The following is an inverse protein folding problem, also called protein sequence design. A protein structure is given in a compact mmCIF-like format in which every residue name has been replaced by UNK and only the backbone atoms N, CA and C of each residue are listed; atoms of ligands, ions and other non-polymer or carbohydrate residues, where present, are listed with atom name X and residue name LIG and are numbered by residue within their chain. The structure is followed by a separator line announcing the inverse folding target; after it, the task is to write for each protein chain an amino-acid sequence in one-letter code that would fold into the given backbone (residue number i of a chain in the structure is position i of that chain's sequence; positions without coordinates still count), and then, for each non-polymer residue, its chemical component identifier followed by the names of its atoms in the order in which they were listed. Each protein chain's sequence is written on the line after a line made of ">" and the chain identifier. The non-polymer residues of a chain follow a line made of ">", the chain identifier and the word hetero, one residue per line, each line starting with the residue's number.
data_IF_943435334458
#
_entry.id   IF_943435334458
#
_cell.length_a   1.000
_cell.length_b   1.000
_cell.length_c   1.000
_cell.angle_alpha   90.00
_cell.angle_beta   90.00
_cell.angle_gamma   90.00
#
_symmetry.space_group_name_H-M   'P 1'
#
loop_
_entity.id
_entity.type
_entity.pdbx_description
1 polymer ?
#
# COMPACT_ATOMS: atom_id res chain seq x y z
N UNK A 1 8.07 -20.15 -3.53
CA UNK A 1 8.40 -19.27 -3.57
C UNK A 1 6.95 -17.74 -3.54
N UNK A 2 6.90 -17.58 -2.07
CA UNK A 2 5.86 -16.73 -1.85
C UNK A 2 6.07 -15.28 -2.16
N UNK A 3 5.52 -14.72 -2.91
CA UNK A 3 5.85 -13.25 -3.25
C UNK A 3 5.66 -12.10 -2.55
N UNK A 4 6.69 -11.16 -1.93
CA UNK A 4 6.55 -10.46 -0.98
C UNK A 4 5.03 -9.59 -0.34
N UNK A 5 4.96 -9.36 -2.36
CA UNK A 5 3.98 -8.06 -2.11
C UNK A 5 2.40 -8.50 -2.77
N UNK A 6 2.05 -10.06 -2.95
CA UNK A 6 1.12 -10.24 -3.28
C UNK A 6 -0.26 -10.01 -2.53
N UNK A 7 -0.26 -9.51 -1.28
CA UNK A 7 -1.74 -9.07 -0.74
C UNK A 7 -1.58 -7.86 -0.72
N UNK A 8 -1.14 -6.92 -1.50
CA UNK A 8 -1.01 -5.64 -2.28
C UNK A 8 -2.08 -5.25 -3.94
N UNK A 9 -1.26 -6.82 -4.22
CA UNK A 9 -1.79 -6.39 -5.62
C UNK A 9 -3.47 -7.02 -6.10
N UNK A 10 -4.25 -7.32 -5.33
CA UNK A 10 -5.37 -7.35 -5.62
C UNK A 10 -6.14 -5.71 -5.44
N UNK A 11 -6.00 -5.35 -3.91
CA UNK A 11 -6.19 -3.95 -4.13
C UNK A 11 -6.15 -3.05 -5.15
N UNK A 12 -4.54 -3.25 -5.07
CA UNK A 12 -3.91 -2.09 -6.68
C UNK A 12 -4.51 -2.12 -7.70
N UNK A 13 -4.99 -3.32 -8.43
CA UNK A 13 -5.93 -3.92 -9.37
C UNK A 13 -7.00 -2.92 -9.35
N UNK A 14 -7.79 -2.94 -7.94
CA UNK A 14 -9.48 -2.70 -7.91
C UNK A 14 -9.29 -1.38 -8.58
N UNK A 15 -8.26 -0.36 -8.18
CA UNK A 15 -7.80 1.05 -8.44
C UNK A 15 -7.13 1.06 -9.65
N UNK A 16 -6.93 0.16 -10.69
CA UNK A 16 -6.23 0.36 -11.73
C UNK A 16 -4.76 0.74 -11.88
N UNK A 17 -4.43 1.31 -10.95
CA UNK A 17 -3.06 1.16 -10.16
C UNK A 17 -2.07 0.06 -10.80
N UNK A 18 -2.90 -1.03 -10.94
CA UNK A 18 -2.16 -2.18 -11.55
C UNK A 18 -2.46 -2.78 -12.37
N UNK A 19 -2.27 -3.61 -13.55
CA UNK A 19 -2.72 -4.34 -14.71
C UNK A 19 -3.49 -5.36 -14.66
N UNK A 20 -4.36 -5.87 -14.61
CA UNK A 20 -5.05 -6.93 -14.56
C UNK A 20 -4.77 -8.38 -15.30
N UNK A 21 -4.05 -7.82 -16.24
CA UNK A 21 -2.59 -8.67 -17.20
C UNK A 21 -1.96 -7.86 -17.11
N UNK A 22 -0.26 -7.96 -16.38
CA UNK A 22 0.54 -7.50 -16.53
C UNK A 22 1.65 -7.76 -17.53
N UNK A 23 1.26 -9.13 -18.19
CA UNK A 23 2.49 -9.25 -19.29
C UNK A 23 1.20 -10.21 -20.82
N UNK A 24 0.67 -8.68 -21.51
CA UNK A 24 -0.36 -8.82 -21.88
C UNK A 24 0.43 -9.64 -23.31
N UNK A 25 -0.13 -10.99 -23.57
CA UNK A 25 0.35 -11.09 -24.65
C UNK A 25 -0.21 -11.20 -25.85
N UNK A 26 -1.88 -10.82 -26.17
CA UNK A 26 -2.84 -10.88 -26.89
C UNK A 26 -3.09 -9.04 -26.79
N UNK A 27 -3.80 -8.55 -28.11
CA UNK A 27 -4.27 -7.45 -27.78
C UNK A 27 -5.47 -6.69 -27.50
N UNK A 28 -5.93 -8.22 -27.16
CA UNK A 28 -7.83 -8.53 -26.28
C UNK A 28 -7.24 -7.66 -24.59
N UNK A 29 -6.31 -8.21 -24.03
CA UNK A 29 -5.73 -7.88 -22.67
C UNK A 29 -5.15 -6.70 -22.37
N UNK A 30 -4.52 -5.96 -23.30
CA UNK A 30 -4.36 -4.49 -23.58
C UNK A 30 -5.48 -3.56 -23.80
N UNK A 31 -6.62 -3.95 -24.46
CA UNK A 31 -7.78 -3.20 -24.88
C UNK A 31 -7.90 -3.05 -23.59
N UNK A 32 -8.30 -4.50 -22.77
CA UNK A 32 -9.55 -4.79 -21.34
C UNK A 32 -8.91 -3.63 -20.32
N UNK A 33 -7.29 -3.46 -20.51
CA UNK A 33 -6.10 -2.82 -18.91
C UNK A 33 -6.74 -1.58 -19.24
N UNK A 34 -6.63 -1.01 -20.90
CA UNK A 34 -6.74 0.77 -21.17
C UNK A 34 -7.93 0.63 -21.07
N UNK A 35 -9.21 0.41 -21.35
CA UNK A 35 -10.61 0.24 -20.91
C UNK A 35 -10.61 0.33 -19.52
N UNK A 36 -10.59 -0.39 -18.65
CA UNK A 36 -10.43 -0.04 -17.39
C UNK A 36 -10.13 0.73 -16.93
N UNK A 37 -8.55 1.27 -17.09
CA UNK A 37 -7.84 2.49 -16.58
C UNK A 37 -9.09 3.48 -16.99
N UNK A 38 -9.02 3.57 -17.85
CA UNK A 38 -10.07 5.21 -18.68
C UNK A 38 -11.30 5.07 -17.89
N UNK A 39 -12.24 3.93 -17.27
CA UNK A 39 -12.88 4.26 -16.42
C UNK A 39 -12.65 4.65 -15.55
N UNK A 40 -11.53 4.04 -14.61
CA UNK A 40 -11.39 4.36 -13.08
C UNK A 40 -10.88 5.97 -13.29
N UNK A 41 -9.93 6.50 -14.46
CA UNK A 41 -9.65 8.10 -14.34
C UNK A 41 -11.23 8.85 -14.77
N UNK A 42 -11.85 8.59 -15.92
CA UNK A 42 -12.72 9.08 -15.63
C UNK A 42 -13.85 9.52 -14.84
N UNK A 43 -14.17 8.33 -14.10
CA UNK A 43 -15.02 8.11 -12.77
C UNK A 43 -14.20 9.43 -11.66
N UNK A 44 -12.88 8.96 -11.72
CA UNK A 44 -11.96 9.85 -10.74
C UNK A 44 -12.20 11.20 -11.06
N UNK A 45 -12.35 11.51 -12.64
CA UNK A 45 -12.26 12.95 -13.05
C UNK A 45 -13.55 14.10 -12.95
N UNK A 46 -14.73 13.11 -12.93
CA UNK A 46 -15.67 13.92 -13.04
C UNK A 46 -16.11 14.06 -11.93
N UNK A 47 -16.19 13.77 -10.72
CA UNK A 47 -15.97 14.19 -9.20
C UNK A 47 -15.26 15.86 -9.05
N UNK A 48 -13.86 15.86 -9.43
CA UNK A 48 -13.00 17.37 -9.59
C UNK A 48 -13.76 18.20 -10.36
N UNK A 49 -14.37 18.07 -11.67
CA UNK A 49 -15.16 18.45 -12.62
C UNK A 49 -16.01 19.37 -12.35
N UNK A 50 -17.05 18.25 -11.70
CA UNK A 50 -18.54 18.85 -10.56
C UNK A 50 -17.91 19.85 -9.94
N UNK A 51 -17.53 19.64 -9.06
CA UNK A 51 -17.15 20.58 -8.05
C UNK A 51 -16.66 22.27 -8.08
N UNK A 52 -15.30 21.57 -9.44
CA UNK A 52 -15.07 22.95 -9.84
C UNK A 52 -16.22 23.86 -10.64
N UNK A 53 -17.02 23.68 -11.53
CA UNK A 53 -18.06 23.95 -12.09
C UNK A 53 -18.74 24.84 -11.26
N UNK A 54 -19.00 23.93 -9.82
CA UNK A 54 -20.29 24.30 -8.30
C UNK A 54 -19.13 25.64 -7.78
N UNK A 55 -18.01 25.38 -7.71
CA UNK A 55 -17.25 26.43 -7.10
C UNK A 55 -17.39 27.61 -7.72
N UNK A 56 -17.24 27.24 -9.02
CA UNK A 56 -17.33 28.54 -10.45
C UNK A 56 -18.61 29.45 -10.39
N UNK A 57 -19.46 28.37 -9.74
CA UNK A 57 -21.34 29.30 -10.01
C UNK A 57 -21.81 29.75 -9.05
N UNK A 58 -21.18 29.14 -7.94
CA UNK A 58 -21.15 29.58 -6.77
C UNK A 58 -20.18 30.20 -5.46
N UNK A 59 -19.35 30.97 -5.93
CA UNK A 59 -17.93 31.92 -5.42
C UNK A 59 -18.96 33.02 -5.05
N UNK A 60 -18.58 33.06 -3.45
CA UNK A 60 -19.15 34.24 -2.78
C UNK A 60 -17.85 33.96 -2.19
N UNK A 61 -17.29 33.51 -0.63
CA UNK A 61 -16.14 33.89 0.43
C UNK A 61 -15.51 32.59 -0.08
N UNK A 62 -14.16 33.05 0.25
CA UNK A 62 -13.45 31.75 0.41
C UNK A 62 -13.47 30.93 2.08
N UNK A 63 -13.85 31.59 2.86
CA UNK A 63 -14.49 30.65 4.10
C UNK A 63 -15.62 30.20 4.20
N UNK A 64 -16.31 30.06 3.28
CA UNK A 64 -17.97 29.73 3.13
C UNK A 64 -17.26 28.47 1.91
N UNK A 65 -16.36 28.12 1.10
CA UNK A 65 -15.88 27.48 0.32
C UNK A 65 -14.85 26.32 1.06
N UNK A 66 -14.17 26.82 2.06
CA UNK A 66 -13.28 25.95 2.74
C UNK A 66 -13.48 24.86 2.81
N UNK A 67 -14.82 24.15 3.14
CA UNK A 67 -15.14 23.15 3.60
C UNK A 67 -15.05 22.55 1.87
N UNK A 68 -15.87 23.28 0.82
CA UNK A 68 -15.14 21.99 -0.69
C UNK A 68 -14.40 22.09 -1.20
N UNK A 69 -13.17 23.55 -0.57
CA UNK A 69 -11.58 23.10 -1.59
C UNK A 69 -11.19 21.90 -0.34
N UNK A 70 -11.46 21.77 0.50
CA UNK A 70 -10.83 20.61 1.17
C UNK A 70 -11.40 19.08 0.78
N UNK A 71 -12.40 19.08 0.38
CA UNK A 71 -12.62 17.76 -0.49
C UNK A 71 -12.51 17.69 -1.25
N UNK A 72 -11.88 18.77 -2.20
CA UNK A 72 -11.35 18.54 -3.81
C UNK A 72 -10.07 18.02 -3.39
N UNK A 73 -9.34 18.30 -2.56
CA UNK A 73 -7.61 17.76 -2.44
C UNK A 73 -7.77 16.63 -2.77
N UNK A 74 -8.65 15.32 -1.48
CA UNK A 74 -7.87 14.05 -1.59
C UNK A 74 -8.47 13.81 -3.49
N UNK A 75 -9.50 13.96 -3.82
CA UNK A 75 -9.74 13.77 -5.22
C UNK A 75 -8.83 13.90 -6.46
N UNK A 76 -7.91 15.17 -6.38
CA UNK A 76 -6.95 15.52 -6.92
C UNK A 76 -5.69 14.58 -7.36
N UNK A 77 -5.70 14.49 -5.81
CA UNK A 77 -4.50 13.79 -5.18
C UNK A 77 -4.73 12.36 -5.94
N UNK A 78 -6.04 11.74 -5.89
CA UNK A 78 -6.36 10.46 -6.49
C UNK A 78 -5.84 10.24 -7.83
N UNK A 79 -6.47 11.55 -8.48
CA UNK A 79 -6.39 11.38 -9.99
C UNK A 79 -4.74 11.46 -10.27
N UNK A 80 -4.02 11.67 -9.86
CA UNK A 80 -2.52 12.33 -9.77
C UNK A 80 -1.86 11.22 -9.68
N UNK A 81 -2.49 10.53 -8.43
CA UNK A 81 -1.65 8.78 -8.02
C UNK A 81 -2.05 7.97 -8.91
N UNK A 82 -3.41 7.49 -9.56
CA UNK A 82 -3.80 7.00 -10.66
C UNK A 82 -2.91 7.19 -11.78
N UNK A 83 -3.03 8.19 -12.26
CA UNK A 83 -2.26 8.83 -13.52
C UNK A 83 -0.53 8.61 -13.58
N UNK A 84 -0.11 8.56 -12.42
CA UNK A 84 1.39 8.32 -11.91
C UNK A 84 1.68 6.91 -12.11
N UNK A 85 0.50 6.39 -11.35
CA UNK A 85 0.76 4.76 -12.17
C UNK A 85 0.73 4.35 -13.68
N UNK A 86 -0.54 4.84 -14.08
CA UNK A 86 -0.46 4.72 -15.34
C UNK A 86 0.72 5.27 -16.25
N UNK A 87 1.85 5.69 -16.14
CA UNK A 87 2.30 6.33 -16.82
C UNK A 87 3.81 5.63 -16.45
N UNK A 88 4.06 5.05 -14.92
CA UNK A 88 5.30 4.46 -14.55
C UNK A 88 4.91 3.06 -14.34
N UNK A 89 3.98 2.37 -14.97
CA UNK A 89 3.89 0.80 -14.79
C UNK A 89 4.66 -0.23 -14.92
N UNK A 90 5.56 0.31 -16.19
CA UNK A 90 6.79 -0.70 -16.27
C UNK A 90 7.33 -0.48 -15.01
N UNK A 91 7.99 0.38 -14.71
CA UNK A 91 9.22 0.71 -13.78
C UNK A 91 8.47 -0.34 -12.51
N UNK A 92 6.86 0.02 -12.24
CA UNK A 92 6.75 -0.45 -11.13
C UNK A 92 6.95 -2.44 -11.15
N UNK A 93 6.69 -2.64 -12.34
CA UNK A 93 6.85 -3.73 -12.60
C UNK A 93 8.23 -4.09 -12.28
N UNK A 94 9.16 -3.38 -13.09
CA UNK A 94 10.37 -4.01 -13.12
C UNK A 94 10.91 -3.67 -11.33
N UNK A 95 10.69 -2.65 -10.94
CA UNK A 95 11.14 -2.83 -9.49
C UNK A 95 10.36 -4.13 -8.11
N UNK A 96 9.57 -4.42 -8.65
CA UNK A 96 8.98 -5.65 -7.74
C UNK A 96 9.19 -7.26 -8.19
N UNK A 97 9.35 -7.11 -9.69
CA UNK A 97 10.48 -8.30 -10.41
C UNK A 97 11.98 -8.16 -9.45
N UNK A 98 12.10 -6.69 -9.28
CA UNK A 98 13.61 -6.90 -8.93
C UNK A 98 13.90 -6.96 -7.13
N UNK A 99 12.69 -6.54 -6.93
CA UNK A 99 12.49 -7.26 -5.56
C UNK A 99 12.59 -8.56 -5.32
N UNK A 100 11.33 -9.51 -5.97
CA UNK A 100 11.21 -10.97 -5.88
C UNK A 100 12.53 -11.79 -6.36
N UNK A 101 13.57 -11.16 -7.26
CA UNK A 101 14.76 -11.62 -7.42
C UNK A 101 15.98 -11.88 -6.38
N UNK A 102 15.85 -10.58 -6.09
CA UNK A 102 17.22 -9.88 -5.21
C UNK A 102 17.01 -10.05 -3.47
N UNK A 103 15.65 -9.97 -3.30
CA UNK A 103 15.78 -10.21 -1.82
C UNK A 103 15.99 -11.09 -1.29
N UNK A 104 16.67 -11.48 -0.28
CA UNK A 104 17.30 -12.85 0.44
C UNK A 104 16.14 -13.06 1.08
N UNK A 105 15.99 -14.46 1.53
CA UNK A 105 14.75 -14.47 2.85
C UNK A 105 15.51 -14.93 4.33
N UNK A 106 17.08 -14.97 3.73
CA UNK A 106 17.82 -15.89 4.97
C UNK A 106 19.13 -14.65 4.88
N UNK A 107 20.33 -14.37 6.67
CA UNK A 107 21.08 -14.13 6.67
C UNK A 107 22.51 -15.26 6.25
N UNK A 108 23.06 -14.94 6.70
CA UNK A 108 24.41 -15.82 5.74
C UNK A 108 24.89 -16.52 7.12
N UNK A 109 25.10 -17.73 6.93
CA UNK A 109 25.69 -18.89 7.89
C UNK A 109 26.84 -18.12 9.46
N UNK A 110 26.38 -18.05 10.50
CA UNK A 110 27.29 -17.59 11.59
C UNK A 110 26.30 -18.40 13.23
N UNK A 111 27.04 -17.90 14.01
CA UNK A 111 26.74 -17.40 15.30
C UNK A 111 25.37 -17.93 15.48
N UNK A 112 24.38 -16.50 14.93
CA UNK A 112 22.56 -16.32 14.88
C UNK A 112 22.74 -16.00 13.30
N UNK A 113 21.18 -16.57 12.93
CA UNK A 113 21.21 -16.76 11.64
C UNK A 113 19.70 -15.91 11.89
N UNK A 114 18.79 -15.43 10.85
CA UNK A 114 17.57 -14.70 10.86
C UNK A 114 16.90 -14.77 9.47
N UNK A 115 15.78 -14.84 9.66
CA UNK A 115 14.87 -15.02 8.57
C UNK A 115 14.06 -13.55 8.60
N UNK A 116 13.43 -13.39 7.07
CA UNK A 116 12.79 -12.08 6.52
C UNK A 116 11.62 -11.85 7.05
N UNK A 117 11.27 -13.59 7.58
CA UNK A 117 9.85 -13.75 8.04
C UNK A 117 9.18 -12.88 9.12
N UNK A 118 9.44 -12.20 9.93
CA UNK A 118 8.86 -11.26 11.09
C UNK A 118 8.42 -9.78 10.36
N UNK A 119 9.73 -9.32 9.17
CA UNK A 119 9.45 -8.34 8.19
C UNK A 119 8.25 -8.53 7.45
N UNK A 120 8.25 -9.64 6.53
CA UNK A 120 6.89 -9.87 6.08
C UNK A 120 5.72 -10.19 6.74
N UNK A 121 5.30 -10.48 7.21
CA UNK A 121 4.40 -10.80 8.46
C UNK A 121 4.11 -9.72 9.04
N UNK A 122 4.70 -8.52 9.34
CA UNK A 122 4.51 -7.56 9.82
C UNK A 122 3.82 -6.32 8.60
N UNK A 123 4.78 -6.44 7.48
CA UNK A 123 4.43 -5.72 6.48
C UNK A 123 2.82 -6.00 5.81
N UNK A 124 2.34 -7.67 5.29
CA UNK A 124 1.24 -8.01 5.20
C UNK A 124 0.16 -7.42 6.39
N UNK A 125 0.55 -7.69 7.78
CA UNK A 125 -0.27 -7.47 9.25
C UNK A 125 -0.92 -5.78 8.80
N UNK A 126 0.02 -5.13 8.46
CA UNK A 126 0.23 -3.43 8.53
C UNK A 126 -0.99 -3.29 7.29
N UNK A 127 -0.51 -3.98 5.93
CA UNK A 127 -1.10 -3.83 4.36
C UNK A 127 -2.48 -4.04 5.35
N UNK A 128 -2.92 -5.45 5.48
CA UNK A 128 -4.20 -5.63 5.67
C UNK A 128 -5.29 -4.50 6.25
N UNK A 129 -4.63 -4.05 8.15
CA UNK A 129 -5.17 -2.86 8.44
C UNK A 129 -5.51 -2.18 8.24
N UNK A 130 -4.48 -1.49 7.91
CA UNK A 130 -4.65 -0.24 7.14
C UNK A 130 -5.72 -0.25 6.00
N UNK A 131 -5.78 -0.77 5.12
CA UNK A 131 -6.91 -1.53 4.26
C UNK A 131 -7.70 -1.49 4.76
N UNK A 132 -8.44 -2.79 5.61
CA UNK A 132 -9.71 -2.51 5.79
C UNK A 132 -10.02 -1.18 6.85
N UNK A 133 -9.17 -0.76 7.41
CA UNK A 133 -9.56 0.97 7.65
C UNK A 133 -9.67 1.87 7.08
N UNK A 134 -8.70 1.87 6.07
CA UNK A 134 -9.69 2.90 4.83
C UNK A 134 -10.67 2.76 4.28
N UNK A 135 -11.18 1.33 4.26
CA UNK A 135 -12.16 0.24 3.58
C UNK A 135 -13.59 1.20 4.74
N UNK A 136 -13.31 1.15 5.54
CA UNK A 136 -13.93 1.59 6.75
C UNK A 136 -14.28 2.91 6.82
N UNK A 137 -13.29 4.19 6.63
CA UNK A 137 -13.44 5.26 6.98
C UNK A 137 -14.12 5.86 5.48
N UNK A 138 -14.04 5.17 4.18
CA UNK A 138 -14.86 5.49 3.22
C UNK A 138 -16.23 5.05 3.34
N UNK A 139 -16.61 3.93 3.75
CA UNK A 139 -18.04 3.51 4.17
C UNK A 139 -18.86 4.49 4.80
N UNK A 140 -17.95 4.78 5.56
CA UNK A 140 -18.90 5.80 6.97
C UNK A 140 -18.55 6.99 6.36
N UNK A 141 -17.73 7.63 5.58
CA UNK A 141 -17.70 8.57 5.13
C UNK A 141 -19.06 9.09 4.23
N UNK A 142 -19.66 8.10 3.13
CA UNK A 142 -20.58 8.25 2.11
C UNK A 142 -21.79 8.02 2.87
N UNK A 143 -21.78 6.94 3.92
CA UNK A 143 -22.73 6.58 4.28
C UNK A 143 -23.58 7.15 5.83
N UNK A 144 -22.81 8.27 6.51
CA UNK A 144 -22.92 9.23 7.47
C UNK A 144 -24.20 10.20 6.90
N UNK A 145 -24.25 10.79 5.67
CA UNK A 145 -24.68 11.66 4.98
C UNK A 145 -26.42 10.69 4.71
N UNK A 146 -26.50 9.66 4.20
CA UNK A 146 -27.66 8.82 4.20
C UNK A 146 -28.76 8.90 5.42
N UNK A 147 -27.65 8.59 6.45
CA UNK A 147 -28.02 8.20 7.72
C UNK A 147 -28.74 9.16 8.50
N UNK A 148 -28.02 10.34 8.07
CA UNK A 148 -28.33 11.81 8.78
C UNK A 148 -29.77 12.69 8.32
N UNK A 149 -29.54 11.97 6.78
CA UNK A 149 -31.11 12.10 5.67
C UNK A 149 -31.75 11.67 5.71
N UNK A 150 -32.00 10.36 6.41
CA UNK A 150 -33.16 9.52 7.15
C UNK A 150 -33.65 9.85 7.92
N UNK A 151 -33.18 10.38 9.25
CA UNK A 151 -33.05 10.58 10.68
C UNK A 151 -33.47 12.08 10.61
N UNK A 152 -33.21 13.46 9.81
CA UNK A 152 -33.24 14.44 10.13
C UNK A 152 -34.03 15.44 9.06
N UNK A 153 -34.13 14.39 8.07
CA UNK A 153 -35.54 14.53 6.65
C UNK A 153 -34.89 15.85 6.40
N UNK A 154 -33.44 16.35 6.24
CA UNK A 154 -32.65 17.56 5.40
C UNK A 154 -32.32 17.10 4.17
N UNK A 155 -32.29 18.05 3.51
CA UNK A 155 -32.00 17.59 2.02
C UNK A 155 -30.26 17.16 1.86
N UNK A 156 -29.74 16.28 1.20
CA UNK A 156 -28.25 15.78 0.47
C UNK A 156 -27.73 17.02 -0.36
N UNK A 157 -28.15 17.77 0.77
CA UNK A 157 -27.26 19.35 -0.45
C UNK A 157 -25.90 19.31 -0.19
N UNK A 158 -24.61 18.66 1.04
CA UNK A 158 -23.58 18.91 0.62
C UNK A 158 -22.64 18.38 -0.48
N UNK A 159 -22.81 17.52 -0.82
CA UNK A 159 -22.74 16.38 -1.85
C UNK A 159 -23.01 16.75 -2.97
N UNK A 160 -23.91 16.58 -3.80
CA UNK A 160 -24.97 16.54 -4.96
C UNK A 160 -25.34 18.17 -5.46
N UNK A 161 -23.78 17.98 -6.23
CA UNK A 161 -23.79 19.75 -7.29
C UNK A 161 -24.55 19.72 -7.82
N UNK A 162 -25.59 19.14 -8.12
CA UNK A 162 -27.09 19.29 -9.00
C UNK A 162 -28.32 18.65 -8.27
N UNK A 163 -29.21 20.22 -8.41
CA UNK A 163 -30.37 19.56 -7.52
C UNK A 163 -30.94 18.57 -8.15
N UNK A 164 -30.81 17.65 -7.85
CA UNK A 164 -31.80 15.96 -8.20
C UNK A 164 -32.80 15.68 -6.90
N UNK A 165 -33.94 16.18 -7.29
CA UNK A 165 -35.24 15.61 -5.97
C UNK A 165 -35.97 14.52 -6.25
N UNK A 166 -35.21 14.17 -7.70
CA UNK A 166 -36.50 13.20 -7.89
C UNK A 166 -36.28 12.12 -7.95
N UNK A 167 -36.82 10.73 -7.72
CA UNK A 167 -36.18 9.11 -8.06
C UNK A 167 -36.63 9.01 -9.23
N UNK A 168 -35.45 8.24 -9.72
CA UNK A 168 -34.57 7.56 -9.89
C UNK A 168 -33.47 8.11 -9.85
N UNK A 169 -32.97 9.28 -9.92
CA UNK A 169 -31.88 10.05 -10.37
C UNK A 169 -30.73 10.28 -9.15
N UNK A 170 -31.63 10.16 -8.05
CA UNK A 170 -30.89 10.39 -6.67
C UNK A 170 -30.34 9.19 -6.37
N UNK A 171 -30.65 8.07 -6.30
CA UNK A 171 -29.90 6.51 -6.61
C UNK A 171 -28.55 6.39 -7.17
N UNK A 172 -28.85 7.05 -8.49
CA UNK A 172 -27.54 6.73 -9.53
C UNK A 172 -26.37 7.87 -9.22
N UNK A 173 -27.00 9.11 -8.59
CA UNK A 173 -25.85 9.76 -7.86
C UNK A 173 -25.24 9.43 -6.38
N UNK A 174 -26.15 9.02 -5.74
CA UNK A 174 -25.32 8.52 -4.73
C UNK A 174 -24.36 7.07 -4.89
N UNK A 175 -24.59 6.09 -5.81
CA UNK A 175 -23.68 5.04 -6.49
C UNK A 175 -22.83 5.37 -7.09
N UNK A 176 -22.89 6.48 -8.28
CA UNK A 176 -21.33 7.23 -8.22
C UNK A 176 -20.60 7.36 -7.80
N UNK A 177 -20.98 8.11 -6.65
CA UNK A 177 -20.62 8.82 -5.33
C UNK A 177 -19.63 8.09 -4.15
N UNK A 178 -20.57 6.75 -4.12
CA UNK A 178 -19.90 6.14 -3.40
C UNK A 178 -19.09 5.05 -4.17
N UNK A 179 -18.68 4.98 -5.42
CA UNK A 179 -18.01 4.43 -6.38
C UNK A 179 -16.75 5.25 -6.69
N UNK A 180 -16.82 7.12 -6.43
CA UNK A 180 -15.99 8.02 -6.54
C UNK A 180 -15.53 7.40 -5.55
N UNK A 181 -15.82 7.82 -3.82
CA UNK A 181 -15.18 8.03 -2.34
C UNK A 181 -14.17 6.23 -2.42
N UNK A 182 -15.11 5.29 -3.31
CA UNK A 182 -14.19 3.93 -3.37
C UNK A 182 -12.77 3.95 -4.07
N UNK A 183 -12.83 4.42 -5.17
CA UNK A 183 -11.72 4.45 -5.74
C UNK A 183 -10.87 6.08 -5.33
N UNK A 184 -11.26 6.73 -4.83
CA UNK A 184 -10.51 7.84 -3.65
C UNK A 184 -9.64 7.42 -2.92
N UNK A 185 -10.07 6.49 -2.06
CA UNK A 185 -9.67 5.86 -0.46
C UNK A 185 -9.14 4.54 -0.74
N UNK A 186 -9.31 3.82 -2.16
CA UNK A 186 -8.32 2.75 -2.23
C UNK A 186 -7.20 3.10 -2.83
N UNK A 187 -6.94 4.68 -3.60
CA UNK A 187 -5.74 5.09 -4.53
C UNK A 187 -4.68 5.41 -3.74
N UNK A 188 -5.04 6.45 -3.01
CA UNK A 188 -4.79 7.33 -1.31
C UNK A 188 -3.96 5.66 -0.55
N UNK A 189 -5.34 5.13 -0.17
CA UNK A 189 -4.67 4.01 0.72
C UNK A 189 -3.58 3.04 0.35
N UNK A 190 -3.72 2.38 -0.91
CA UNK A 190 -2.65 1.35 -1.52
C UNK A 190 -1.90 2.32 -1.68
N UNK A 191 -1.56 3.57 -1.97
CA UNK A 191 -0.38 4.65 -2.36
C UNK A 191 0.34 4.28 -0.89
N UNK A 192 0.02 4.85 0.28
CA UNK A 192 0.44 4.69 1.27
C UNK A 192 0.84 3.14 2.07
N UNK A 193 0.12 1.78 1.70
CA UNK A 193 0.74 0.74 2.18
C UNK A 193 1.64 0.25 1.34
N UNK A 194 1.39 0.64 -0.20
CA UNK A 194 2.80 0.06 -1.13
C UNK A 194 4.13 0.91 -0.60
N UNK A 195 3.94 2.26 -0.35
CA UNK A 195 5.13 2.65 0.09
C UNK A 195 5.48 2.25 1.82
N UNK A 196 5.06 2.16 2.35
CA UNK A 196 5.08 0.64 4.18
C UNK A 196 5.56 0.30 3.62
N UNK A 197 5.04 -0.62 3.16
CA UNK A 197 5.40 -2.25 3.04
C UNK A 197 6.97 -2.05 2.51
N UNK A 198 7.15 -1.39 1.48
CA UNK A 198 8.25 -1.49 0.52
C UNK A 198 9.33 -1.33 1.74
N UNK A 199 9.14 0.04 2.50
CA UNK A 199 10.17 0.34 3.84
C UNK A 199 10.16 -0.67 4.71
N UNK A 200 9.56 -1.40 5.12
CA UNK A 200 9.44 -2.65 5.87
C UNK A 200 10.02 -3.73 5.39
N UNK A 201 10.04 -4.15 4.39
CA UNK A 201 10.73 -4.98 3.72
C UNK A 201 12.28 -4.61 3.54
N UNK A 202 12.49 -3.41 3.45
CA UNK A 202 14.26 -2.55 2.58
C UNK A 202 14.61 -2.92 4.37
N UNK A 203 14.14 -2.44 5.22
CA UNK A 203 14.32 -2.32 6.82
C UNK A 203 14.76 -3.87 7.12
N UNK A 204 14.03 -4.87 6.57
CA UNK A 204 14.07 -6.14 6.76
C UNK A 204 15.20 -6.90 6.16
N UNK A 205 15.62 -6.27 5.00
CA UNK A 205 17.02 -6.87 4.27
C UNK A 205 17.85 -5.81 5.04
N UNK A 206 17.97 -4.89 5.53
CA UNK A 206 19.13 -4.34 6.16
C UNK A 206 19.44 -5.31 7.87
N UNK A 207 18.60 -5.41 8.48
CA UNK A 207 18.49 -6.36 9.24
C UNK A 207 19.47 -7.46 8.77
N UNK A 208 18.77 -8.26 7.95
CA UNK A 208 19.64 -9.35 7.19
C UNK A 208 21.24 -8.69 7.17
N UNK A 209 21.72 -8.46 6.41
CA UNK A 209 23.08 -7.46 6.21
C UNK A 209 23.71 -7.38 7.35
N UNK A 210 22.68 -6.88 8.29
CA UNK A 210 24.13 -6.46 9.70
C UNK A 210 23.96 -8.21 10.43
N UNK A 211 23.04 -8.85 10.57
CA UNK A 211 23.18 -9.95 10.80
C UNK A 211 24.59 -11.19 10.14
N UNK A 212 24.19 -10.65 8.48
CA UNK A 212 25.50 -11.55 8.16
C UNK A 212 26.96 -11.03 8.25
N UNK A 213 27.17 -9.27 8.28
CA UNK A 213 28.21 -8.97 8.34
C UNK A 213 28.99 -9.58 9.84
N UNK A 214 27.96 -9.35 10.70
CA UNK A 214 28.29 -9.94 11.93
C UNK A 214 28.86 -11.73 11.99
N UNK A 215 27.92 -12.25 11.58
CA UNK A 215 28.67 -13.40 10.99
C UNK A 215 29.79 -13.92 10.30
N UNK A 216 30.23 -13.14 9.36
CA UNK A 216 31.11 -13.26 8.66
C UNK A 216 32.40 -12.66 9.40
N UNK A 217 32.70 -11.76 10.05
CA UNK A 217 33.57 -11.27 11.47
C UNK A 217 33.48 -12.55 12.04
N UNK A 218 32.94 -13.16 12.72
CA UNK A 218 32.81 -14.76 13.42
C UNK A 218 33.25 -16.04 12.51
N UNK A 219 33.00 -16.04 11.38
CA UNK A 219 33.71 -17.20 10.46
C UNK A 219 35.45 -17.04 10.19
N UNK A 220 35.24 -15.69 10.25
CA UNK A 220 37.01 -15.46 10.02
C UNK A 220 37.71 -15.60 11.18
N UNK A 221 36.78 -15.27 12.20
CA UNK A 221 38.05 -15.57 13.35
C UNK A 221 38.05 -16.88 13.77
N UNK A 222 36.93 -17.79 13.49
CA UNK A 222 36.25 -19.42 13.44
C UNK A 222 38.14 -19.49 12.50
N UNK A 223 37.58 -19.54 11.37
CA UNK A 223 39.09 -19.58 10.69
C UNK A 223 40.32 -19.74 10.59
N UNK A 224 40.54 -18.49 11.43
CA UNK A 224 41.74 -18.29 11.82
C UNK A 224 42.50 -18.87 13.63
N UNK A 225 41.65 -19.74 13.68
CA UNK A 225 41.84 -20.89 14.57
C UNK A 225 41.28 -20.55 16.36
N UNK A 226 40.67 -19.35 16.06
CA UNK A 226 40.11 -19.13 17.68
C UNK A 226 39.45 -20.32 17.87
N UNK A 227 39.53 -20.82 19.67
CA UNK A 227 38.48 -21.71 20.55
C UNK A 227 37.12 -21.33 20.45
N UNK A 228 36.12 -22.24 20.01
CA UNK A 228 34.82 -21.91 19.40
C UNK A 228 34.17 -21.52 21.28
N UNK A 229 34.86 -22.30 22.41
CA UNK A 229 34.09 -22.02 23.57
C UNK A 229 34.32 -20.67 23.98
N UNK A 230 35.34 -19.74 23.13
CA UNK A 230 35.61 -18.96 23.52
C UNK A 230 34.16 -17.42 22.91
N UNK A 231 34.24 -18.07 21.70
CA UNK A 231 32.94 -17.12 21.06
C UNK A 231 31.09 -17.42 21.22
N UNK A 232 31.29 -19.05 22.01
CA UNK A 232 30.19 -19.79 22.23
C UNK A 232 29.75 -18.73 23.77
N UNK A 233 30.77 -18.69 24.46
CA UNK A 233 30.84 -17.32 25.88
C UNK A 233 30.08 -15.96 25.10
N UNK A 234 30.44 -15.39 23.95
CA UNK A 234 30.04 -13.97 23.39
C UNK A 234 28.96 -14.50 22.40
N UNK A 235 28.07 -15.20 22.81
CA UNK A 235 27.25 -15.68 22.31
C UNK A 235 25.56 -14.96 22.85
N UNK A 236 26.18 -14.95 24.53
CA UNK A 236 24.92 -14.86 25.33
C UNK A 236 24.49 -13.04 25.08
N UNK A 237 25.35 -12.42 25.03
CA UNK A 237 25.40 -11.20 24.86
C UNK A 237 24.94 -10.33 23.02
N UNK A 238 25.75 -11.30 22.89
CA UNK A 238 25.75 -10.86 21.02
C UNK A 238 23.59 -11.24 21.10
N UNK A 239 23.06 -12.33 21.28
CA UNK A 239 21.45 -12.61 21.17
C UNK A 239 20.82 -11.01 22.06
N UNK A 240 21.38 -11.09 23.19
CA UNK A 240 20.80 -9.97 23.73
C UNK A 240 20.91 -8.69 23.32
N UNK A 241 22.07 -8.25 22.93
CA UNK A 241 22.33 -6.44 21.72
C UNK A 241 21.49 -7.23 20.61
N UNK A 242 21.43 -8.07 19.95
CA UNK A 242 20.16 -8.01 18.69
C UNK A 242 18.79 -8.19 18.98
N UNK A 243 18.39 -8.48 19.98
CA UNK A 243 16.68 -8.49 20.70
C UNK A 243 16.38 -7.47 20.52
N UNK A 244 17.47 -5.83 20.50
CA UNK A 244 17.27 -4.74 20.68
C UNK A 244 17.29 -3.58 19.50
N UNK A 245 18.45 -4.50 18.65
CA UNK A 245 18.94 -3.48 17.24
C UNK A 245 18.04 -3.60 16.13
N UNK A 246 17.13 -4.91 16.31
CA UNK A 246 16.42 -5.36 14.81
C UNK A 246 14.54 -5.19 15.15
N UNK A 247 14.02 -4.32 14.21
CA UNK A 247 13.27 -3.59 14.91
C UNK A 247 12.11 -4.63 14.23
N UNK A 248 12.12 -5.59 13.42
CA UNK A 248 11.10 -6.66 12.69
C UNK A 248 11.81 -7.71 13.05
N UNK A 249 12.66 -8.23 13.01
CA UNK A 249 13.16 -9.77 13.14
C UNK A 249 13.80 -10.05 14.50
N UNK A 250 13.46 -11.47 14.63
CA UNK A 250 14.68 -11.92 15.56
C UNK A 250 15.51 -12.76 14.58
N UNK A 251 16.55 -12.90 15.66
CA UNK A 251 17.84 -13.38 15.67
C UNK A 251 17.64 -14.93 16.14
N UNK A 252 17.47 -15.98 15.28
CA UNK A 252 17.38 -17.10 15.62
C UNK A 252 18.24 -17.90 15.77
N UNK A 253 18.24 -19.19 16.52
CA UNK A 253 19.53 -20.26 16.44
C UNK A 253 19.53 -21.15 15.45
N UNK A 254 18.19 -21.72 14.94
CA UNK A 254 17.52 -22.65 14.36
C UNK A 254 18.44 -22.37 12.72
N UNK A 255 18.90 -23.78 12.40
CA UNK A 255 19.33 -24.08 11.14
C UNK A 255 17.81 -24.40 10.49
N UNK A 256 17.86 -23.12 9.36
CA UNK A 256 16.86 -23.16 8.14
C UNK A 256 17.17 -24.64 7.32
N UNK A 257 16.02 -25.10 6.84
CA UNK A 257 16.08 -25.90 5.67
C UNK A 257 16.10 -25.66 4.26
N UNK A 258 15.95 -24.53 4.49
CA UNK A 258 16.34 -23.75 3.34
C UNK A 258 17.55 -22.54 2.90
N UNK A 259 18.60 -23.13 2.83
CA UNK A 259 20.09 -22.78 3.02
C UNK A 259 20.43 -22.77 1.72
N UNK A 260 21.25 -22.03 0.94
CA UNK A 260 22.01 -21.78 0.06
C UNK A 260 23.24 -21.82 -0.05
N UNK A 261 23.81 -23.12 -0.62
CA UNK A 261 25.73 -22.89 -0.21
C UNK A 261 26.02 -21.83 -0.93
#
# INVERSE_FOLDING_TARGET
>A
STNYIHYIILPLKIVACWDWFPKPKRNREIFINNIYLGMVLFVLTYMPAALAVHLYTEWQDIMSSLDKIADCLPLLVSVAIVSYYAIYRKDLYTLVDYMEKNFKHHSARGLTNMTMWGSYCKARNFGRIYTACTMFSVTMYVTLPLILHLWTKEPIQSWVYSDVTQSPFLEFVFLRSFLTQFFVGLAMGQFGVFFAANSILICGQLDLLCCSLRNTRYTALLRRGVRYSALFAARAELTADERHNYIYNVAETINSDFHYD
#
